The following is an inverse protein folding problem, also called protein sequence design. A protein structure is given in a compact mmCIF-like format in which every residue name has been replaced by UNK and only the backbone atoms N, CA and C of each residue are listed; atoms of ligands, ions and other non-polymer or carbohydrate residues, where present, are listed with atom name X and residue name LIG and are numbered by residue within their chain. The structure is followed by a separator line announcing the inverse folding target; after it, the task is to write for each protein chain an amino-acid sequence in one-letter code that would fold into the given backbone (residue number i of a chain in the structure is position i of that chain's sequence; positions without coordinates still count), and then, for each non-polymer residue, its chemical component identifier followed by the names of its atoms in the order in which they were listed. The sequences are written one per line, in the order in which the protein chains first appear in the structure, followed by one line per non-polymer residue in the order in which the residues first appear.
data_IF_861883966025
#
_entry.id   IF_861883966025
#
_cell.length_a   1.000
_cell.length_b   1.000
_cell.length_c   1.000
_cell.angle_alpha   90.00
_cell.angle_beta   90.00
_cell.angle_gamma   90.00
#
_symmetry.space_group_name_H-M   'P 1'
#
loop_
_entity.id
_entity.type
_entity.pdbx_description
1 polymer ?
#
# COMPACT_ATOMS: atom_id res chain seq x y z
N UNK A 1 8.23 -2.22 24.14
CA UNK A 1 9.16 -2.00 23.35
C UNK A 1 8.86 -2.46 21.90
N UNK A 2 8.09 -2.60 21.51
CA UNK A 2 7.44 -2.53 19.69
C UNK A 2 6.99 -1.33 19.72
N UNK A 3 6.19 -0.54 20.16
CA UNK A 3 6.15 0.47 20.00
C UNK A 3 7.12 1.65 19.66
N UNK A 4 8.03 2.01 20.23
CA UNK A 4 9.49 2.21 20.08
C UNK A 4 10.13 1.98 18.96
N UNK A 5 9.97 0.99 18.16
CA UNK A 5 10.26 0.57 17.35
C UNK A 5 9.49 0.89 16.08
N UNK A 6 8.21 0.76 16.34
CA UNK A 6 7.54 1.68 15.41
C UNK A 6 7.51 3.04 15.13
N UNK A 7 7.97 3.84 15.56
CA UNK A 7 8.22 5.48 15.63
C UNK A 7 9.77 5.19 15.04
N UNK A 8 10.55 4.48 15.40
CA UNK A 8 11.65 4.37 14.73
C UNK A 8 11.50 4.56 13.15
N UNK A 9 10.69 3.04 12.67
CA UNK A 9 10.64 3.40 11.23
C UNK A 9 9.75 3.76 10.02
N UNK A 10 8.90 4.82 11.39
CA UNK A 10 8.70 5.63 10.61
C UNK A 10 9.82 6.85 10.52
N UNK A 11 10.48 7.71 11.13
CA UNK A 11 12.16 8.20 10.82
C UNK A 11 12.74 7.89 9.70
N UNK A 12 12.78 6.30 9.46
CA UNK A 12 14.08 5.72 8.83
C UNK A 12 13.11 5.66 7.48
N UNK A 13 11.82 5.41 7.18
CA UNK A 13 10.97 5.20 6.40
C UNK A 13 11.17 6.66 5.15
N UNK A 14 10.98 7.41 6.29
CA UNK A 14 11.45 9.03 5.43
C UNK A 14 12.40 9.50 4.94
N UNK A 15 13.61 8.99 5.40
CA UNK A 15 15.21 9.02 4.96
C UNK A 15 15.02 7.94 3.73
N UNK A 16 14.35 7.24 3.31
CA UNK A 16 14.51 6.88 2.11
C UNK A 16 13.77 7.27 1.00
N UNK A 17 13.05 8.41 1.27
CA UNK A 17 12.37 9.39 0.63
C UNK A 17 11.63 9.54 -0.56
N UNK A 18 12.05 9.35 -1.76
CA UNK A 18 11.98 8.86 -3.50
C UNK A 18 11.53 7.27 -3.00
N UNK A 19 11.94 6.60 -2.69
CA UNK A 19 11.37 5.17 -2.90
C UNK A 19 9.80 4.65 -1.92
N UNK A 20 9.64 5.48 -1.04
CA UNK A 20 8.82 5.46 -0.24
C UNK A 20 7.56 6.30 -0.75
N UNK A 21 7.77 7.70 -1.63
CA UNK A 21 6.87 8.36 -2.50
C UNK A 21 6.33 7.66 -3.79
N UNK A 22 7.15 6.72 -4.28
CA UNK A 22 6.47 5.67 -5.39
C UNK A 22 5.55 4.86 -5.05
N UNK A 23 5.96 4.04 -3.79
CA UNK A 23 5.53 3.12 -3.51
C UNK A 23 3.66 3.22 -3.31
N UNK A 24 3.90 5.14 -2.42
CA UNK A 24 2.47 5.63 -2.06
C UNK A 24 1.70 5.82 -2.93
N UNK A 25 2.47 6.09 -4.53
CA UNK A 25 1.72 6.75 -5.40
C UNK A 25 1.16 5.56 -6.35
N UNK A 26 2.13 4.36 -6.16
CA UNK A 26 1.16 3.30 -6.95
C UNK A 26 0.39 2.55 -5.94
N UNK A 27 -0.10 2.74 -4.81
CA UNK A 27 -0.40 1.95 -3.83
C UNK A 27 -2.01 3.37 -4.23
N UNK A 28 -1.65 4.30 -3.70
CA UNK A 28 -2.70 5.39 -4.21
C UNK A 28 -3.57 5.35 -5.21
N UNK A 29 -2.68 4.86 -6.49
CA UNK A 29 -3.72 4.51 -7.85
C UNK A 29 -4.30 3.20 -7.77
N UNK A 30 -3.71 2.57 -7.15
CA UNK A 30 -4.12 1.10 -7.51
C UNK A 30 -5.69 1.05 -6.41
N UNK A 31 -5.47 1.86 -5.63
CA UNK A 31 -7.08 1.64 -4.36
C UNK A 31 -7.75 2.33 -5.10
N UNK A 32 -7.70 3.68 -5.87
CA UNK A 32 -8.65 4.90 -6.84
C UNK A 32 -9.25 3.69 -7.92
N UNK A 33 -8.18 3.18 -8.45
CA UNK A 33 -8.43 2.41 -9.77
C UNK A 33 -9.62 1.04 -9.26
N UNK A 34 -9.33 0.10 -8.22
CA UNK A 34 -10.04 -0.48 -7.78
C UNK A 34 -11.61 -0.11 -7.41
N UNK A 35 -11.14 1.07 -6.62
CA UNK A 35 -12.92 1.62 -5.95
C UNK A 35 -13.66 1.67 -6.99
N UNK A 36 -13.08 2.44 -7.98
CA UNK A 36 -13.72 3.21 -8.90
C UNK A 36 -14.31 1.51 -10.02
N UNK A 37 -13.71 0.75 -10.33
CA UNK A 37 -14.06 -0.63 -11.10
C UNK A 37 -15.08 -1.65 -10.40
N UNK A 38 -15.01 -1.76 -9.60
CA UNK A 38 -15.64 -1.99 -8.25
C UNK A 38 -17.08 -1.24 -7.64
N UNK A 39 -16.85 0.11 -7.91
CA UNK A 39 -18.23 1.00 -8.06
C UNK A 39 -19.19 0.71 -9.22
N UNK A 40 -18.45 0.49 -10.28
CA UNK A 40 -18.91 0.27 -11.71
C UNK A 40 -19.83 -0.97 -12.06
N UNK A 41 -18.89 -2.14 -11.42
CA UNK A 41 -19.18 -3.39 -11.70
C UNK A 41 -20.70 -3.66 -10.68
N UNK A 42 -21.19 -2.96 -9.33
CA UNK A 42 -22.05 -3.26 -8.46
C UNK A 42 -23.52 -2.34 -9.31
N UNK A 43 -22.84 -1.16 -9.34
CA UNK A 43 -23.90 -0.09 -10.04
C UNK A 43 -24.83 -0.74 -11.48
N UNK A 44 -23.45 -1.40 -12.66
CA UNK A 44 -24.22 -1.72 -13.88
C UNK A 44 -24.46 -2.65 -13.69
N UNK A 45 -23.90 -3.74 -13.07
CA UNK A 45 -24.08 -5.18 -12.98
C UNK A 45 -23.80 -6.08 -14.41
N UNK A 46 -22.77 -5.30 -14.85
CA UNK A 46 -22.33 -5.88 -16.27
C UNK A 46 -21.38 -6.60 -15.75
N UNK A 47 -21.26 -7.51 -16.27
CA UNK A 47 -20.11 -8.96 -16.22
C UNK A 47 -18.67 -8.80 -16.42
N UNK A 48 -18.53 -7.44 -17.79
CA UNK A 48 -16.83 -7.34 -18.14
C UNK A 48 -16.05 -6.11 -16.88
N UNK A 49 -17.47 -5.51 -16.36
CA UNK A 49 -16.77 -4.89 -15.31
C UNK A 49 -16.02 -5.22 -14.25
N UNK A 50 -16.77 -6.76 -13.92
CA UNK A 50 -16.33 -7.59 -12.75
C UNK A 50 -15.16 -8.24 -13.62
N UNK A 51 -15.05 -8.58 -14.51
CA UNK A 51 -13.59 -9.52 -14.85
C UNK A 51 -12.58 -8.55 -14.59
N UNK A 52 -12.74 -7.03 -14.78
CA UNK A 52 -11.52 -5.76 -14.80
C UNK A 52 -11.70 -5.65 -13.15
N UNK A 53 -12.55 -6.03 -12.89
CA UNK A 53 -12.31 -5.64 -11.08
C UNK A 53 -11.17 -6.68 -10.61
N UNK A 54 -11.51 -8.27 -10.99
CA UNK A 54 -10.45 -9.38 -10.73
C UNK A 54 -9.12 -9.32 -11.19
N UNK A 55 -9.28 -8.61 -12.43
CA UNK A 55 -7.73 -7.87 -12.91
C UNK A 55 -6.92 -7.37 -12.23
N UNK A 56 -7.40 -5.86 -11.66
CA UNK A 56 -7.07 -5.38 -10.95
C UNK A 56 -6.85 -5.84 -9.10
N UNK A 57 -7.33 -6.82 -8.76
CA UNK A 57 -7.22 -7.46 -7.81
C UNK A 57 -5.95 -8.10 -8.38
N UNK A 58 -5.96 -8.83 -8.74
CA UNK A 58 -4.76 -9.65 -9.36
C UNK A 58 -3.41 -8.79 -9.43
N UNK A 59 -3.65 -7.65 -10.02
CA UNK A 59 -2.69 -7.17 -10.46
C UNK A 59 -2.24 -6.43 -8.81
N UNK A 60 -3.21 -5.95 -7.98
CA UNK A 60 -2.86 -5.17 -6.35
C UNK A 60 -1.67 -6.60 -5.73
N UNK A 61 -2.39 -8.05 -5.68
CA UNK A 61 -1.66 -8.98 -5.34
C UNK A 61 0.03 -8.70 -5.55
N UNK A 62 0.23 -9.06 -7.24
CA UNK A 62 1.44 -8.99 -7.83
C UNK A 62 2.54 -7.37 -7.20
N UNK A 63 1.54 -6.53 -7.49
CA UNK A 63 2.26 -5.41 -7.06
C UNK A 63 3.00 -5.55 -5.79
N UNK A 64 1.93 -6.24 -4.81
CA UNK A 64 2.00 -5.75 -3.02
C UNK A 64 3.38 -6.99 -2.81
N UNK A 65 3.31 -8.17 -3.79
CA UNK A 65 4.02 -9.37 -3.86
C UNK A 65 5.91 -8.83 -4.00
N UNK A 66 5.51 -7.93 -5.70
CA UNK A 66 7.04 -7.31 -6.36
C UNK A 66 7.19 -6.43 -4.89
N UNK A 67 6.61 -5.89 -4.17
CA UNK A 67 7.23 -4.74 -3.16
C UNK A 67 7.42 -5.18 -1.81
N UNK A 68 6.94 -6.11 -1.53
CA UNK A 68 7.68 -6.84 -0.29
C UNK A 68 8.68 -7.44 -0.46
N UNK A 69 8.94 -7.92 -1.88
CA UNK A 69 10.43 -8.16 -2.79
C UNK A 69 11.29 -7.31 -2.77
N UNK A 70 11.14 -6.17 -3.18
CA UNK A 70 11.95 -5.38 -3.05
C UNK A 70 12.58 -4.79 -2.12
N UNK A 71 11.26 -3.98 -1.19
CA UNK A 71 11.72 -3.98 -0.04
C UNK A 71 12.92 -4.75 1.09
N UNK A 72 12.46 -6.13 0.75
CA UNK A 72 13.67 -7.12 1.64
C UNK A 72 14.96 -7.13 0.75
N UNK A 73 14.91 -6.97 -0.37
CA UNK A 73 16.26 -6.82 -1.68
C UNK A 73 17.20 -5.96 -1.20
N UNK A 74 16.62 -4.75 -1.45
CA UNK A 74 17.22 -3.46 -1.26
C UNK A 74 18.11 -2.89 0.52
N UNK A 75 17.33 -3.68 1.40
CA UNK A 75 17.48 -3.40 2.87
C UNK A 75 18.33 -4.05 3.38
N UNK A 76 19.01 -5.29 2.46
CA UNK A 76 19.36 -6.43 3.08
C UNK A 76 21.30 -5.93 3.99
N UNK A 77 21.22 -5.20 3.59
CA UNK A 77 22.87 -4.60 3.81
C UNK A 77 22.04 -4.07 5.89
N UNK A 78 20.90 -3.21 5.30
CA UNK A 78 20.49 -2.46 6.99
C UNK A 78 19.92 -3.53 8.09
N UNK A 79 19.52 -4.74 7.67
CA UNK A 79 18.82 -5.84 8.55
C UNK A 79 20.49 -6.67 8.94
N UNK A 80 20.96 -6.73 7.84
CA UNK A 80 22.27 -7.29 8.68
C UNK A 80 23.07 -6.30 9.54
N UNK A 81 23.04 -5.15 9.40
CA UNK A 81 23.81 -4.57 10.41
C UNK A 81 22.95 -4.55 11.97
N UNK A 82 21.02 -4.34 11.77
CA UNK A 82 20.35 -4.56 12.71
C UNK A 82 20.70 -6.19 13.29
N UNK A 83 20.99 -7.04 12.87
CA UNK A 83 21.11 -8.24 13.25
C UNK A 83 22.95 -8.30 13.85
N UNK A 84 23.46 -7.45 13.44
CA UNK A 84 24.70 -7.77 14.38
C UNK A 84 25.23 -6.73 15.39
N UNK A 85 24.01 -6.15 15.33
CA UNK A 85 23.90 -4.99 16.88
C UNK A 85 22.95 -5.72 17.63
N UNK A 86 22.75 -7.04 17.44
CA UNK A 86 21.76 -7.82 18.29
C UNK A 86 20.61 -8.04 18.15
N UNK A 87 19.80 -7.17 17.28
CA UNK A 87 18.57 -7.00 17.00
C UNK A 87 17.73 -8.42 16.95
N UNK A 88 16.74 -8.73 17.77
CA UNK A 88 15.77 -10.30 17.40
C UNK A 88 15.12 -9.93 15.97
N UNK A 89 15.20 -11.30 15.28
CA UNK A 89 14.12 -11.51 14.63
C UNK A 89 12.59 -10.62 14.53
N UNK A 90 11.99 -10.69 15.87
CA UNK A 90 10.77 -10.15 15.86
C UNK A 90 10.73 -9.09 15.79
N UNK A 91 11.95 -7.99 16.08
CA UNK A 91 11.89 -6.69 15.83
C UNK A 91 12.17 -6.38 14.84
N UNK A 92 13.03 -6.78 13.67
CA UNK A 92 13.27 -6.69 12.46
C UNK A 92 11.48 -7.10 11.98
N UNK A 93 10.87 -8.11 11.68
CA UNK A 93 9.47 -8.33 11.63
C UNK A 93 8.91 -7.07 11.67
N UNK A 94 8.59 -6.67 12.87
CA UNK A 94 7.90 -5.71 13.08
C UNK A 94 8.15 -4.23 12.48
N UNK A 95 9.65 -4.10 12.03
CA UNK A 95 10.27 -2.98 11.17
C UNK A 95 9.61 -2.97 9.72
N UNK A 96 9.86 -4.16 9.47
CA UNK A 96 9.18 -4.45 7.87
C UNK A 96 7.59 -4.14 7.81
N UNK A 97 6.92 -4.84 9.02
CA UNK A 97 5.45 -4.73 8.65
C UNK A 97 5.21 -3.24 9.26
N UNK A 98 5.38 -2.39 9.62
CA UNK A 98 5.44 -0.98 10.71
C UNK A 98 5.39 -0.33 8.98
N UNK A 99 6.48 -0.59 8.16
CA UNK A 99 7.09 -0.10 7.13
C UNK A 99 5.93 0.03 6.06
N UNK A 100 5.51 -1.31 6.12
CA UNK A 100 4.11 -1.38 4.51
C UNK A 100 3.29 -1.22 5.20
N UNK A 101 2.77 -0.95 6.48
CA UNK A 101 1.66 -0.34 7.30
C UNK A 101 1.45 0.94 6.69
N UNK A 102 2.95 1.82 6.74
CA UNK A 102 2.69 3.18 6.99
C UNK A 102 2.51 3.75 5.53
N UNK A 103 3.29 2.94 4.75
CA UNK A 103 2.92 3.25 2.99
C UNK A 103 1.84 2.83 2.83
N UNK A 104 0.90 1.54 3.28
CA UNK A 104 -0.84 1.81 3.01
C UNK A 104 -1.57 2.98 3.51
N UNK A 105 -1.39 3.11 4.81
CA UNK A 105 -1.97 4.60 5.30
C UNK A 105 -1.57 5.85 4.70
N UNK A 106 -0.67 5.86 4.39
CA UNK A 106 -0.38 6.97 3.58
C UNK A 106 -0.69 6.65 2.05
N UNK A 107 -1.03 5.92 1.36
CA UNK A 107 -1.77 5.84 0.10
C UNK A 107 -3.49 5.78 0.64
N UNK A 108 -3.98 5.50 1.50
CA UNK A 108 -5.70 5.74 1.99
C UNK A 108 -5.76 7.12 2.30
N UNK A 109 -4.95 7.68 2.64
CA UNK A 109 -5.00 9.67 2.66
C UNK A 109 -4.74 10.14 1.80
N UNK A 110 -3.63 9.73 1.03
CA UNK A 110 -3.75 10.34 -0.37
C UNK A 110 -5.25 10.36 -0.91
N UNK A 111 -5.99 9.33 -1.38
CA UNK A 111 -6.73 8.97 -2.27
C UNK A 111 -8.03 9.47 -1.31
N UNK A 112 -8.58 9.58 -0.32
CA UNK A 112 -9.28 10.39 0.89
C UNK A 112 -8.78 11.96 0.30
N UNK A 113 -7.77 12.53 0.09
CA UNK A 113 -7.60 14.00 0.20
C UNK A 113 -8.28 14.17 -1.01
N UNK A 114 -7.99 13.34 -2.37
CA UNK A 114 -7.91 13.67 -3.31
C UNK A 114 -9.65 13.59 -3.94
N UNK A 115 -10.12 12.45 -3.58
CA UNK A 115 -11.83 12.38 -3.04
C UNK A 115 -12.88 13.82 -2.58
N UNK A 116 -12.05 13.91 -1.15
CA UNK A 116 -12.67 15.08 -1.00
C UNK A 116 -12.50 16.26 -1.60
N UNK A 117 -11.20 16.80 -2.23
CA UNK A 117 -11.08 17.84 -2.77
C UNK A 117 -12.05 17.61 -4.20
N UNK A 118 -12.09 16.33 -5.01
CA UNK A 118 -13.44 16.22 -6.17
C UNK A 118 -14.70 16.39 -5.84
N UNK A 119 -15.10 16.16 -4.72
CA UNK A 119 -16.32 16.18 -4.61
C UNK A 119 -16.73 17.82 -3.50
N UNK A 120 -15.68 18.51 -3.15
CA UNK A 120 -15.49 19.89 -3.08
C UNK A 120 -15.70 20.24 -3.89
N UNK A 121 -15.16 20.31 -5.16
CA UNK A 121 -15.02 21.54 -6.43
C UNK A 121 -16.30 21.06 -7.52
N UNK A 122 -16.78 19.51 -7.39
CA UNK A 122 -18.00 19.46 -8.17
C UNK A 122 -19.15 20.13 -7.63
N UNK A 123 -19.23 20.28 -6.32
CA UNK A 123 -20.31 20.68 -5.38
C UNK A 123 -20.07 22.42 -5.67
N UNK A 124 -19.04 22.99 -5.41
CA UNK A 124 -18.51 24.43 -5.39
C UNK A 124 -19.18 24.98 -6.81
N UNK A 125 -18.43 23.88 -8.24
CA UNK A 125 -18.29 24.70 -9.88
C UNK A 125 -20.25 24.51 -10.04
N UNK A 126 -21.09 23.22 -9.44
CA UNK A 126 -21.78 22.77 -10.47
C UNK A 126 -23.15 22.80 -9.33
N UNK A 127 -23.04 23.16 -8.26
CA UNK A 127 -24.49 23.33 -7.60
C UNK A 127 -25.62 24.04 -8.25
N UNK A 128 -27.06 23.51 -7.97
CA UNK A 128 -27.38 22.24 -6.88
C UNK A 128 -27.65 21.34 -7.97
N UNK A 129 -27.41 20.46 -8.96
CA UNK A 129 -27.14 19.55 -9.68
C UNK A 129 -25.56 19.32 -10.41
N UNK A 130 -24.80 18.68 -10.14
CA UNK A 130 -23.99 18.23 -10.95
C UNK A 130 -24.02 17.63 -12.26
N UNK A 131 -23.15 17.38 -13.03
CA UNK A 131 -23.33 16.92 -14.06
C UNK A 131 -23.38 15.48 -13.64
N UNK A 132 -24.15 14.59 -14.51
CA UNK A 132 -24.17 13.81 -14.58
C UNK A 132 -23.05 12.31 -14.53
N UNK A 133 -21.94 13.29 -15.14
CA UNK A 133 -20.13 12.45 -15.38
C UNK A 133 -19.38 12.43 -13.76
N UNK A 134 -19.85 13.74 -13.30
CA UNK A 134 -19.15 14.17 -12.32
C UNK A 134 -19.66 13.19 -11.02
N UNK A 135 -20.95 12.98 -11.33
CA UNK A 135 -21.59 12.23 -10.22
C UNK A 135 -21.18 10.66 -10.14
N UNK A 136 -20.58 9.79 -11.47
CA UNK A 136 -19.83 9.08 -11.77
C UNK A 136 -19.02 9.02 -11.06
N UNK A 137 -18.05 9.99 -10.93
CA UNK A 137 -16.50 10.20 -10.07
C UNK A 137 -16.44 9.56 -8.56
N UNK A 138 -18.03 10.15 -8.31
CA UNK A 138 -17.94 10.39 -6.92
C UNK A 138 -18.37 9.02 -6.14
N UNK A 139 -17.32 8.00 -5.10
CA UNK A 139 -16.83 6.82 -4.96
C UNK A 139 -17.53 6.89 -3.29
N UNK A 140 -18.51 6.24 -3.34
CA UNK A 140 -19.37 5.83 -2.07
C UNK A 140 -18.57 5.80 -0.99
N UNK A 141 -18.60 5.71 0.54
CA UNK A 141 -17.73 5.68 1.14
C UNK A 141 -17.62 4.13 1.52
N UNK A 142 -18.68 3.79 1.61
CA UNK A 142 -18.92 1.88 1.73
C UNK A 142 -18.14 1.40 0.71
N UNK A 143 -18.23 1.35 -0.38
CA UNK A 143 -17.38 0.79 -1.62
C UNK A 143 -15.86 0.97 -1.34
N UNK A 144 -15.41 2.30 -1.11
CA UNK A 144 -13.87 2.83 -0.14
C UNK A 144 -13.64 1.78 0.80
N UNK A 145 -14.62 1.60 1.37
CA UNK A 145 -14.09 0.79 2.67
C UNK A 145 -13.99 -0.62 2.39
N UNK A 146 -14.99 -0.86 1.52
CA UNK A 146 -14.70 -2.40 0.81
C UNK A 146 -13.57 -2.66 0.23
N UNK A 147 -13.07 -1.76 -0.61
CA UNK A 147 -11.63 -1.74 -1.39
C UNK A 147 -10.43 -1.48 -0.30
N UNK A 148 -10.45 -0.89 0.64
CA UNK A 148 -9.27 -0.90 1.45
C UNK A 148 -9.41 -2.06 1.97
N UNK A 149 -10.30 -2.79 2.63
CA UNK A 149 -10.26 -4.35 3.06
C UNK A 149 -9.72 -4.96 1.91
N UNK A 150 -10.27 -5.48 0.73
CA UNK A 150 -9.41 -5.80 -0.46
C UNK A 150 -7.79 -5.64 -0.81
N UNK A 151 -7.76 -4.13 -0.32
CA UNK A 151 -6.25 -3.98 -1.00
C UNK A 151 -5.52 -4.45 -0.03
N UNK A 152 -5.58 -4.56 1.18
CA UNK A 152 -5.04 -5.05 2.60
C UNK A 152 -5.40 -6.35 2.64
N UNK A 153 -5.87 -7.02 2.41
CA UNK A 153 -6.06 -8.61 2.22
C UNK A 153 -5.15 -9.35 1.08
N UNK A 154 -4.74 -8.34 0.18
CA UNK A 154 -4.14 -8.34 -1.09
C UNK A 154 -2.84 -8.11 -0.80
N UNK A 155 -1.89 -7.59 0.40
CA UNK A 155 -1.00 -7.36 1.12
C UNK A 155 -0.35 -8.51 1.93
N UNK A 156 -1.31 -9.23 2.33
CA UNK A 156 -0.59 -10.65 3.19
C UNK A 156 0.46 -11.40 2.02
N UNK A 157 0.26 -11.67 0.74
CA UNK A 157 1.04 -12.43 0.17
C UNK A 157 2.70 -12.16 0.47
N UNK A 158 2.68 -10.31 0.30
CA UNK A 158 3.81 -9.60 -0.21
C UNK A 158 4.22 -9.86 1.39
N UNK A 159 3.83 -9.97 2.58
CA UNK A 159 4.16 -10.15 3.70
C UNK A 159 5.10 -11.36 4.19
N UNK A 160 4.27 -12.04 3.92
CA UNK A 160 4.79 -13.27 3.81
C UNK A 160 5.72 -13.98 2.92
N UNK A 161 6.34 -13.58 2.03
CA UNK A 161 7.25 -13.99 0.69
C UNK A 161 8.11 -13.05 2.10
N UNK A 162 8.00 -11.31 2.04
CA UNK A 162 9.05 -11.01 2.58
C UNK A 162 9.64 -11.55 4.36
N UNK A 163 8.47 -12.02 5.02
CA UNK A 163 9.31 -12.79 5.88
C UNK A 163 10.11 -14.10 5.63
N UNK A 164 9.57 -15.22 4.88
CA UNK A 164 10.52 -16.22 4.34
C UNK A 164 12.13 -15.76 4.13
N UNK A 165 12.11 -14.25 3.58
CA UNK A 165 13.15 -13.62 2.99
C UNK A 165 14.38 -13.35 3.69
N UNK A 166 13.46 -12.37 4.86
CA UNK A 166 14.31 -11.62 5.76
C UNK A 166 14.76 -12.54 6.55
N UNK A 167 14.13 -13.74 7.24
CA UNK A 167 14.92 -15.13 8.14
C UNK A 167 16.02 -15.53 7.72
N UNK A 168 16.46 -15.67 6.89
CA UNK A 168 17.31 -16.54 5.92
C UNK A 168 18.43 -15.52 5.61
N UNK A 169 18.63 -14.54 5.61
CA UNK A 169 19.88 -13.72 5.41
C UNK A 169 21.25 -13.62 6.92
N UNK A 170 22.22 -13.93 6.23
CA UNK A 170 23.36 -14.24 7.08
C UNK A 170 23.90 -13.09 7.16
N UNK A 171 23.94 -12.58 8.47
CA UNK A 171 24.87 -11.60 8.44
C UNK A 171 26.24 -11.18 7.59
N UNK A 172 26.82 -12.49 8.04
CA UNK A 172 28.51 -12.34 7.27
C UNK A 172 28.69 -12.06 5.85
N UNK A 173 27.48 -12.74 4.96
CA UNK A 173 27.45 -13.05 3.83
C UNK A 173 27.10 -11.81 3.06
N UNK A 174 26.13 -11.01 3.69
CA UNK A 174 25.23 -9.75 3.66
C UNK A 174 26.57 -8.74 3.57
N UNK A 175 27.62 -8.64 4.30
CA UNK A 175 28.23 -7.22 4.74
C UNK A 175 29.16 -7.85 3.90
N UNK A 176 30.09 -9.44 3.40
CA UNK A 176 30.95 -9.34 2.96
C UNK A 176 30.88 -9.42 1.16
N UNK A 177 29.47 -8.88 0.96
CA UNK A 177 29.54 -8.48 -0.40
C UNK A 177 29.34 -6.96 -0.57
N UNK A 178 28.95 -6.31 0.29
CA UNK A 178 29.15 -4.70 0.33
C UNK A 178 30.46 -3.88 -0.04
#
# INVERSE_FOLDING_TARGET
MKLRIFWKTFSMARRSGRRFIVFVTIYAFLIAITAYFLKIAITLQVAIYAWFTILVIVMAIVVSSLYGYLVCNYRRREIATLRTIGWDAGSIRTLFLSELFLVFISAILVVLEIIFHIVALTYWAFAPTPPEALQDLIIPWWILSITLVIIFGCQLPGILFGYRKILKVRPMEAMRKA
#
